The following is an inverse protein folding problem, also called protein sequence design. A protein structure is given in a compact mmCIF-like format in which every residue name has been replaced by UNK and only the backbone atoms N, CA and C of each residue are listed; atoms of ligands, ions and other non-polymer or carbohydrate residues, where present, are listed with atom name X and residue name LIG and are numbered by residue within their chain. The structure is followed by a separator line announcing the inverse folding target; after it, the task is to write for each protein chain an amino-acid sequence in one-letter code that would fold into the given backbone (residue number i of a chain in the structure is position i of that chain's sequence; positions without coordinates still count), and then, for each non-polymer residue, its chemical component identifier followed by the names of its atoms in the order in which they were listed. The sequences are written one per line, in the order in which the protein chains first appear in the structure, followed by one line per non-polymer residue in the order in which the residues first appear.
data_IF_433489729497
#
_entry.id   IF_433489729497
#
_cell.length_a   1.000
_cell.length_b   1.000
_cell.length_c   1.000
_cell.angle_alpha   90.00
_cell.angle_beta   90.00
_cell.angle_gamma   90.00
#
_symmetry.space_group_name_H-M   'P 1'
#
loop_
_entity.id
_entity.type
_entity.pdbx_description
1 polymer ?
#
# COMPACT_ATOMS: atom_id res chain seq x y z
N UNK A 1 -27.48 -27.38 7.05
CA UNK A 1 -27.30 -25.76 6.71
C UNK A 1 -26.92 -25.31 7.72
N UNK A 2 -26.55 -25.42 8.75
CA UNK A 2 -25.78 -24.90 10.14
C UNK A 2 -24.32 -25.40 10.00
N UNK A 3 -24.00 -26.71 9.61
CA UNK A 3 -23.03 -27.34 9.69
C UNK A 3 -22.37 -26.60 8.49
N UNK A 4 -22.43 -26.42 7.87
CA UNK A 4 -21.38 -25.45 6.04
C UNK A 4 -21.52 -23.84 6.97
N UNK A 5 -22.15 -23.42 7.38
CA UNK A 5 -21.94 -22.10 7.92
C UNK A 5 -20.70 -22.04 9.25
N UNK A 6 -20.47 -23.35 9.73
CA UNK A 6 -19.82 -23.01 10.53
C UNK A 6 -18.24 -23.50 9.94
N UNK A 7 -18.20 -24.25 8.92
CA UNK A 7 -16.85 -24.37 8.69
C UNK A 7 -16.49 -23.20 7.55
N UNK A 8 -17.57 -22.36 6.58
CA UNK A 8 -17.09 -21.31 6.14
C UNK A 8 -16.90 -20.21 7.45
N UNK A 9 -16.97 -19.51 8.36
CA UNK A 9 -16.35 -18.71 9.06
C UNK A 9 -15.12 -19.50 9.78
N UNK A 10 -14.64 -20.82 9.88
CA UNK A 10 -13.70 -21.27 10.67
C UNK A 10 -12.75 -21.09 9.13
N UNK A 11 -12.38 -20.96 8.01
CA UNK A 11 -11.66 -20.35 6.72
C UNK A 11 -11.09 -19.22 6.97
N UNK A 12 -12.06 -18.45 7.58
CA UNK A 12 -11.65 -16.88 7.30
C UNK A 12 -10.40 -16.38 8.13
N UNK A 13 -10.59 -17.69 9.58
CA UNK A 13 -9.49 -16.94 10.79
C UNK A 13 -8.30 -17.52 10.36
N UNK A 14 -7.63 -18.19 9.34
CA UNK A 14 -6.07 -18.58 8.79
C UNK A 14 -5.96 -18.17 7.61
N UNK A 15 -6.07 -16.50 7.75
CA UNK A 15 -5.38 -16.15 6.50
C UNK A 15 -4.77 -14.40 6.63
N UNK A 16 -4.49 -14.41 8.25
CA UNK A 16 -3.67 -13.44 8.13
C UNK A 16 -2.60 -13.61 8.77
N UNK A 17 -1.83 -14.06 7.88
CA UNK A 17 -0.36 -13.95 8.27
C UNK A 17 0.72 -14.09 7.21
N UNK A 18 0.70 -13.03 5.79
CA UNK A 18 1.54 -12.89 5.25
C UNK A 18 2.30 -11.42 5.72
N UNK A 19 3.45 -11.80 6.59
CA UNK A 19 3.95 -11.06 7.45
C UNK A 19 5.06 -11.12 6.72
N UNK A 20 5.31 -9.53 5.70
CA UNK A 20 6.76 -9.03 4.76
C UNK A 20 8.06 -10.02 4.89
N UNK A 21 8.47 -10.34 4.05
CA UNK A 21 9.45 -11.16 3.94
C UNK A 21 10.98 -10.24 3.25
N UNK A 22 11.26 -9.17 4.01
CA UNK A 22 11.55 -7.96 3.79
C UNK A 22 12.41 -7.01 4.98
N UNK A 23 11.40 -7.78 6.10
CA UNK A 23 12.48 -7.11 6.98
C UNK A 23 14.30 -8.12 7.92
N UNK A 24 15.06 -7.03 7.20
CA UNK A 24 16.14 -7.19 7.62
C UNK A 24 16.55 -6.87 8.92
N UNK A 25 16.34 -7.99 9.89
CA UNK A 25 16.29 -7.27 11.43
C UNK A 25 18.05 -7.08 11.65
N UNK A 26 18.22 -6.08 11.60
CA UNK A 26 19.71 -5.63 11.84
C UNK A 26 20.02 -5.35 13.33
N UNK A 27 20.43 -6.91 14.18
CA UNK A 27 20.85 -6.34 15.24
C UNK A 27 22.00 -5.31 15.93
N UNK A 28 21.82 -4.22 16.42
CA UNK A 28 22.40 -3.64 17.05
C UNK A 28 23.33 -4.55 17.96
N UNK A 29 24.94 -4.65 17.49
CA UNK A 29 26.38 -4.75 18.67
C UNK A 29 26.29 -4.21 19.78
N UNK A 30 26.15 -4.84 21.22
CA UNK A 30 26.07 -4.59 22.40
C UNK A 30 26.98 -2.83 22.33
N UNK A 31 26.84 -2.43 23.63
CA UNK A 31 27.00 -0.98 23.47
C UNK A 31 28.53 -0.99 23.76
N UNK A 32 29.43 -0.32 23.09
CA UNK A 32 30.71 -0.06 22.89
C UNK A 32 30.98 0.93 23.97
N UNK A 33 31.85 0.67 24.83
CA UNK A 33 31.99 2.13 26.12
C UNK A 33 32.31 3.48 25.07
N UNK A 34 31.70 4.14 24.62
CA UNK A 34 32.20 5.83 24.79
C UNK A 34 32.76 5.62 23.09
N UNK A 35 31.55 6.63 22.32
CA UNK A 35 31.37 7.61 21.20
C UNK A 35 33.18 8.21 21.21
N UNK A 36 34.05 8.29 20.84
CA UNK A 36 35.61 8.82 20.70
C UNK A 36 35.15 9.12 19.03
N UNK A 37 35.71 10.98 19.38
CA UNK A 37 35.46 11.00 18.04
C UNK A 37 37.10 11.71 18.23
N UNK A 38 37.96 11.78 16.61
CA UNK A 38 39.00 11.63 16.49
C UNK A 38 39.38 12.88 15.47
N UNK A 39 40.60 13.76 15.69
CA UNK A 39 40.62 14.79 15.03
C UNK A 39 42.08 14.42 14.23
N UNK A 40 42.19 14.42 12.69
CA UNK A 40 42.87 14.21 12.15
C UNK A 40 43.50 15.85 11.04
N UNK A 41 44.47 16.56 10.75
CA UNK A 41 44.80 17.68 10.17
C UNK A 41 43.67 18.60 9.99
N UNK A 42 43.35 18.61 11.62
CA UNK A 42 42.13 20.02 11.81
C UNK A 42 41.20 19.40 11.13
N UNK A 43 40.53 18.17 10.94
CA UNK A 43 39.31 17.93 10.43
C UNK A 43 38.50 16.86 11.27
N UNK A 44 37.83 17.07 12.20
CA UNK A 44 36.88 15.76 13.01
C UNK A 44 36.18 14.70 11.93
N UNK A 45 36.99 13.45 11.62
CA UNK A 45 36.58 12.39 11.63
C UNK A 45 35.19 11.82 12.63
N UNK A 46 34.13 11.94 12.06
CA UNK A 46 32.45 11.57 12.72
C UNK A 46 32.74 9.93 12.64
N UNK A 47 32.59 9.32 13.92
CA UNK A 47 32.16 7.66 13.99
C UNK A 47 30.98 7.43 13.21
N UNK A 48 30.97 7.04 12.32
CA UNK A 48 29.77 6.41 11.35
C UNK A 48 28.98 5.31 12.46
N UNK A 49 29.45 4.65 13.11
CA UNK A 49 29.10 3.69 14.24
C UNK A 49 28.59 4.27 15.46
N UNK A 50 29.08 5.57 16.19
CA UNK A 50 28.34 5.76 17.02
C UNK A 50 27.23 7.12 16.42
N UNK A 51 27.16 7.56 15.27
CA UNK A 51 26.09 8.45 14.91
C UNK A 51 24.97 6.86 14.44
N UNK A 52 25.03 6.26 13.76
CA UNK A 52 24.55 5.10 13.93
C UNK A 52 23.79 4.59 15.28
N UNK A 53 24.60 4.34 15.91
CA UNK A 53 24.37 4.26 18.00
C UNK A 53 23.08 4.97 18.24
N UNK A 54 23.69 6.29 17.96
CA UNK A 54 22.54 7.68 18.24
C UNK A 54 21.28 7.40 17.37
N UNK A 55 20.99 7.18 16.14
CA UNK A 55 20.00 7.05 15.37
C UNK A 55 18.72 6.09 15.56
N UNK A 56 19.38 5.00 16.39
CA UNK A 56 18.86 3.54 16.65
C UNK A 56 17.35 4.31 17.13
N UNK A 57 16.18 3.88 17.14
CA UNK A 57 15.10 4.20 17.86
C UNK A 57 15.12 3.41 19.26
N UNK A 58 15.33 3.95 20.37
CA UNK A 58 15.54 3.27 21.84
C UNK A 58 14.42 2.21 21.79
N UNK A 59 14.89 1.56 22.72
CA UNK A 59 14.32 0.16 22.51
C UNK A 59 12.93 0.31 23.32
N UNK A 60 12.58 1.22 23.87
CA UNK A 60 10.83 1.47 24.04
C UNK A 60 10.20 2.18 23.13
N UNK A 61 10.81 2.60 22.18
CA UNK A 61 9.64 2.91 20.67
C UNK A 61 9.85 1.84 19.74
N UNK A 62 10.74 0.61 19.84
CA UNK A 62 10.43 -0.38 18.83
C UNK A 62 9.48 -1.46 19.00
N UNK A 63 8.77 -1.33 20.25
CA UNK A 63 7.15 -1.81 20.55
C UNK A 63 6.40 -0.96 20.29
N UNK A 64 6.35 0.43 19.84
CA UNK A 64 5.52 2.19 20.18
C UNK A 64 4.93 1.49 18.92
N UNK A 65 3.22 1.32 18.73
CA UNK A 65 2.59 1.59 18.32
C UNK A 65 2.65 2.78 17.10
N UNK A 66 3.27 2.86 15.99
CA UNK A 66 3.20 3.99 14.91
C UNK A 66 2.80 5.21 14.85
N UNK A 67 3.29 6.40 15.15
CA UNK A 67 2.57 7.62 15.30
C UNK A 67 1.62 7.71 14.47
N UNK A 68 0.09 7.66 14.87
CA UNK A 68 -0.96 7.88 14.35
C UNK A 68 -1.26 8.83 13.56
N UNK A 69 -1.43 8.82 11.79
CA UNK A 69 -1.47 9.46 10.87
C UNK A 69 -2.12 10.73 11.62
N UNK A 70 -1.53 12.30 11.56
CA UNK A 70 -2.84 13.24 11.73
C UNK A 70 -3.92 12.93 10.68
N UNK A 71 -5.21 13.91 10.62
CA UNK A 71 -5.92 13.43 9.79
C UNK A 71 -5.96 14.16 7.78
N UNK A 72 -4.50 14.65 7.80
CA UNK A 72 -4.92 15.41 6.71
C UNK A 72 -3.42 14.55 6.12
N UNK A 73 -2.71 13.75 7.01
CA UNK A 73 -1.61 12.97 6.32
C UNK A 73 -2.67 11.30 6.44
N UNK A 74 -3.28 11.36 7.14
CA UNK A 74 -4.11 9.58 6.10
C UNK A 74 -4.81 10.39 5.67
N UNK A 75 -5.55 11.53 5.06
CA UNK A 75 -6.74 11.74 4.23
C UNK A 75 -5.15 11.74 2.39
N UNK A 76 -3.93 11.92 2.51
CA UNK A 76 -2.99 11.65 1.65
C UNK A 76 -2.94 10.41 1.16
N UNK A 77 -3.02 9.66 2.09
CA UNK A 77 -2.44 8.22 1.65
C UNK A 77 -3.85 7.51 1.58
N UNK A 78 -5.11 7.92 1.39
CA UNK A 78 -6.54 7.76 0.56
C UNK A 78 -6.04 7.36 -0.54
N UNK A 79 -6.56 6.10 -1.18
CA UNK A 79 -6.59 6.09 -3.04
C UNK A 79 -7.78 7.35 -3.27
N UNK A 80 -7.68 7.57 -4.66
CA UNK A 80 -8.68 8.73 -5.24
C UNK A 80 -10.30 8.02 -5.18
N UNK A 81 -10.68 7.00 -4.90
CA UNK A 81 -11.55 6.14 -5.26
C UNK A 81 -12.13 6.31 -4.20
N UNK A 82 -11.54 6.40 -2.83
CA UNK A 82 -12.25 6.69 -1.59
C UNK A 82 -12.32 8.21 -1.35
N UNK A 83 -11.54 8.91 -1.95
CA UNK A 83 -12.18 10.76 -2.03
C UNK A 83 -12.89 11.16 -2.98
N UNK A 84 -13.86 10.47 -3.78
CA UNK A 84 -14.20 10.74 -5.12
C UNK A 84 -13.55 11.39 -5.78
N UNK A 85 -12.38 11.39 -5.77
CA UNK A 85 -11.84 12.10 -6.83
C UNK A 85 -11.42 11.25 -8.25
N UNK A 86 -10.96 11.79 -9.04
CA UNK A 86 -10.51 11.62 -10.50
C UNK A 86 -9.82 10.44 -10.25
N UNK A 87 -9.93 9.19 -10.96
CA UNK A 87 -9.04 8.05 -11.13
C UNK A 87 -9.42 7.81 -12.13
N UNK A 88 -8.15 7.47 -13.20
CA UNK A 88 -7.87 6.99 -14.25
C UNK A 88 -8.53 5.91 -14.90
N UNK A 89 -7.90 4.60 -13.64
CA UNK A 89 -8.84 3.30 -14.19
C UNK A 89 -10.44 3.19 -13.73
N UNK A 90 -10.62 4.17 -13.01
CA UNK A 90 -12.23 4.00 -13.29
C UNK A 90 -12.91 4.93 -14.10
N UNK A 91 -12.10 5.56 -14.89
CA UNK A 91 -12.96 6.62 -16.28
C UNK A 91 -12.52 5.38 -17.40
N UNK A 92 -11.38 4.85 -17.24
CA UNK A 92 -10.96 3.60 -18.74
C UNK A 92 -12.33 2.83 -19.03
N UNK A 93 -12.35 2.48 -17.44
CA UNK A 93 -13.49 1.15 -17.06
C UNK A 93 -14.92 1.71 -18.07
N UNK A 94 -15.15 3.36 -17.35
CA UNK A 94 -16.35 3.72 -17.96
C UNK A 94 -16.59 4.02 -19.56
N UNK A 95 -15.16 4.67 -20.18
CA UNK A 95 -15.36 4.40 -21.54
C UNK A 95 -15.08 3.75 -21.89
N UNK A 96 -14.27 2.66 -22.19
CA UNK A 96 -14.21 1.38 -22.28
C UNK A 96 -13.09 1.47 -23.32
N UNK A 97 -13.14 1.09 -24.80
CA UNK A 97 -12.43 1.51 -26.21
C UNK A 97 -12.33 2.73 -27.00
N UNK A 98 -13.23 3.67 -26.12
CA UNK A 98 -13.73 5.01 -26.25
C UNK A 98 -12.50 5.86 -25.51
N UNK A 99 -11.63 5.66 -24.24
CA UNK A 99 -10.77 6.17 -23.68
C UNK A 99 -9.88 6.62 -24.02
N UNK A 100 -9.71 8.05 -24.53
CA UNK A 100 -8.51 8.87 -24.98
C UNK A 100 -8.93 9.40 -26.09
N UNK A 101 -9.98 8.80 -27.10
CA UNK A 101 -10.55 8.86 -28.52
C UNK A 101 -11.61 9.49 -28.39
N UNK A 102 -12.51 9.29 -27.55
CA UNK A 102 -13.95 10.05 -27.32
C UNK A 102 -14.50 10.81 -26.08
N UNK A 103 -14.99 11.66 -26.34
CA UNK A 103 -16.02 11.97 -25.01
C UNK A 103 -17.23 11.49 -24.90
N UNK A 104 -17.59 10.39 -25.12
CA UNK A 104 -18.70 9.57 -25.18
C UNK A 104 -17.93 8.28 -24.58
N UNK A 105 -18.60 7.09 -23.94
CA UNK A 105 -18.78 5.94 -23.67
C UNK A 105 -18.54 4.91 -25.20
N UNK A 106 -17.77 3.99 -25.26
CA UNK A 106 -18.24 2.67 -25.73
C UNK A 106 -19.76 2.38 -26.40
N UNK A 107 -20.65 2.45 -26.54
CA UNK A 107 -21.91 1.60 -26.94
C UNK A 107 -22.17 1.42 -27.77
N UNK A 108 -22.25 -0.11 -27.48
CA UNK A 108 -22.46 -1.23 -28.65
C UNK A 108 -23.31 -0.33 -29.96
N UNK A 109 -22.94 -1.01 -31.23
CA UNK A 109 -24.11 -0.64 -32.05
C UNK A 109 -25.70 -0.85 -31.78
N UNK A 110 -26.84 -0.68 -32.48
CA UNK A 110 -27.66 -0.76 -32.18
C UNK A 110 -28.31 -2.43 -32.76
N UNK A 111 -28.95 -3.09 -32.15
CA UNK A 111 -28.88 -4.32 -32.38
C UNK A 111 -29.97 -4.23 -33.66
N UNK A 112 -29.69 -5.17 -35.14
CA UNK A 112 -30.78 -4.85 -36.13
C UNK A 112 -32.09 -5.05 -35.74
N UNK A 113 -33.06 -4.03 -36.37
CA UNK A 113 -34.62 -4.48 -36.25
C UNK A 113 -35.06 -5.58 -36.28
N UNK A 114 -35.52 -6.60 -35.76
CA UNK A 114 -35.98 -7.43 -35.72
C UNK A 114 -37.05 -7.60 -36.34
N UNK A 115 -36.71 -8.35 -37.91
CA UNK A 115 -37.39 -7.94 -38.84
C UNK A 115 -38.76 -9.58 -38.74
N UNK A 116 -40.21 -8.88 -39.28
CA UNK A 116 -41.16 -9.39 -39.07
C UNK A 116 -41.07 -10.70 -39.72
N UNK A 117 -40.38 -10.58 -41.07
CA UNK A 117 -40.55 -11.52 -42.20
C UNK A 117 -39.34 -12.87 -41.74
N UNK A 118 -38.34 -12.61 -40.51
CA UNK A 118 -36.98 -13.68 -40.23
C UNK A 118 -36.87 -14.30 -39.14
N UNK A 119 -37.14 -15.49 -39.31
CA UNK A 119 -36.98 -16.36 -37.75
C UNK A 119 -36.02 -15.58 -37.64
N UNK A 120 -35.71 -16.20 -35.72
CA UNK A 120 -34.49 -15.45 -34.87
C UNK A 120 -33.63 -16.61 -35.62
N UNK A 121 -31.86 -16.54 -35.78
CA UNK A 121 -31.20 -16.91 -36.06
C UNK A 121 -30.22 -17.13 -34.30
#
# INVERSE_FOLDING_TARGET
MARLFLLLLSACAALSAQADEHTVVVNAAAPGKGCVEVEVNGRRAQSISCLNEKLLPNSNNVNRQPPTLSGAEATMQRPSNQLGLYNRAALEHRMGNAFGKSVTPQRPAPAPPASPLLPPR
#
